data_IF_563294703477
#
_entry.id   IF_563294703477
#
_cell.length_a   1.000
_cell.length_b   1.000
_cell.length_c   1.000
_cell.angle_alpha   90.00
_cell.angle_beta   90.00
_cell.angle_gamma   90.00
#
_symmetry.space_group_name_H-M   'P 1'
#
loop_
_entity.id
_entity.type
_entity.pdbx_description
1 polymer ?
#
# COMPACT_ATOMS: atom_id res chain seq x y z
N UNK A 1 -20.64 -25.66 -31.32
CA UNK A 1 -21.82 -26.01 -30.51
C UNK A 1 -21.92 -26.98 -29.81
N UNK A 2 -21.92 -28.39 -29.86
CA UNK A 2 -22.07 -29.55 -28.44
C UNK A 2 -20.43 -29.05 -27.33
N UNK A 3 -19.36 -28.74 -28.04
CA UNK A 3 -18.38 -28.83 -27.53
C UNK A 3 -18.44 -27.25 -26.30
N UNK A 4 -19.23 -25.74 -26.86
CA UNK A 4 -19.31 -24.64 -26.34
C UNK A 4 -20.41 -24.89 -25.27
N UNK A 5 -21.50 -25.78 -25.22
CA UNK A 5 -22.37 -26.50 -24.38
C UNK A 5 -21.71 -26.99 -22.90
N UNK A 6 -21.02 -27.43 -23.39
CA UNK A 6 -20.37 -28.33 -21.90
C UNK A 6 -19.14 -27.50 -21.57
N UNK A 7 -18.18 -26.48 -22.19
CA UNK A 7 -17.89 -24.84 -21.71
C UNK A 7 -18.54 -24.67 -20.79
N UNK A 8 -19.64 -23.73 -20.77
CA UNK A 8 -20.33 -23.13 -19.78
C UNK A 8 -20.70 -23.75 -18.10
N UNK A 9 -20.99 -25.01 -19.01
CA UNK A 9 -21.60 -26.14 -17.63
C UNK A 9 -20.42 -26.70 -16.80
N UNK A 10 -19.45 -26.88 -17.67
CA UNK A 10 -17.98 -26.93 -16.56
C UNK A 10 -17.43 -25.94 -15.82
N UNK A 11 -17.81 -24.83 -16.35
CA UNK A 11 -17.46 -23.70 -15.69
C UNK A 11 -18.42 -23.45 -14.22
N UNK A 12 -19.80 -23.36 -14.31
CA UNK A 12 -20.21 -23.56 -13.40
C UNK A 12 -20.13 -24.09 -12.49
N UNK A 13 -19.68 -25.60 -12.72
CA UNK A 13 -19.37 -26.74 -11.58
C UNK A 13 -17.84 -26.14 -10.97
N UNK A 14 -17.32 -25.61 -11.57
CA UNK A 14 -15.54 -25.46 -11.33
C UNK A 14 -16.02 -24.08 -10.24
N UNK A 15 -16.53 -23.24 -10.52
CA UNK A 15 -16.99 -22.01 -9.90
C UNK A 15 -17.40 -22.36 -7.89
N UNK A 16 -18.36 -23.96 -7.84
CA UNK A 16 -18.29 -24.61 -6.95
C UNK A 16 -17.60 -25.27 -6.17
N UNK A 17 -16.34 -25.59 -6.96
CA UNK A 17 -15.18 -26.29 -6.65
C UNK A 17 -13.93 -25.77 -5.97
N UNK A 18 -13.80 -24.23 -5.79
CA UNK A 18 -13.34 -23.51 -5.15
C UNK A 18 -13.54 -24.07 -3.78
N UNK A 19 -12.51 -23.70 -2.77
CA UNK A 19 -12.25 -23.88 -1.35
C UNK A 19 -11.43 -22.78 -0.39
N UNK A 20 -10.26 -22.82 -1.48
CA UNK A 20 -9.19 -22.06 -0.89
C UNK A 20 -9.31 -20.42 -1.30
N UNK A 21 -9.53 -19.86 -2.49
CA UNK A 21 -10.46 -18.81 -3.34
C UNK A 21 -11.68 -18.79 -2.93
N UNK A 22 -11.95 -18.63 -2.01
CA UNK A 22 -13.41 -18.59 -1.82
C UNK A 22 -13.95 -16.71 -1.30
N UNK A 23 -13.27 -16.01 -1.34
CA UNK A 23 -13.15 -14.68 -0.94
C UNK A 23 -13.64 -14.10 -2.66
N UNK A 24 -12.45 -14.60 -3.06
CA UNK A 24 -13.26 -14.36 -5.26
C UNK A 24 -14.42 -15.09 -5.98
N UNK A 25 -14.67 -16.49 -5.23
CA UNK A 25 -16.30 -16.96 -5.20
C UNK A 25 -17.38 -16.18 -4.47
N UNK A 26 -17.36 -15.44 -3.35
CA UNK A 26 -18.44 -14.81 -2.88
C UNK A 26 -18.20 -13.16 -3.38
N UNK A 27 -17.41 -12.97 -4.49
CA UNK A 27 -17.15 -11.61 -5.16
C UNK A 27 -18.53 -11.21 -5.81
N UNK A 28 -18.80 -10.00 -5.40
CA UNK A 28 -19.82 -9.07 -6.27
C UNK A 28 -20.11 -9.79 -7.61
N UNK A 29 -18.93 -9.21 -8.45
CA UNK A 29 -18.59 -9.74 -10.24
C UNK A 29 -18.64 -11.20 -10.15
N UNK A 30 -18.02 -12.14 -9.35
CA UNK A 30 -18.12 -13.88 -9.66
C UNK A 30 -19.46 -14.08 -9.09
N UNK A 31 -20.34 -13.62 -8.61
CA UNK A 31 -21.66 -13.90 -8.09
C UNK A 31 -22.56 -13.76 -9.16
N UNK A 32 -22.84 -12.80 -9.83
CA UNK A 32 -23.16 -12.37 -11.06
C UNK A 32 -22.73 -13.09 -12.56
N UNK A 33 -21.25 -13.00 -12.30
CA UNK A 33 -20.58 -14.12 -13.68
C UNK A 33 -21.57 -15.66 -13.31
N UNK A 34 -21.71 -15.90 -12.30
CA UNK A 34 -22.15 -17.36 -12.12
C UNK A 34 -23.70 -17.39 -11.57
N UNK A 35 -24.67 -16.72 -11.33
CA UNK A 35 -25.66 -16.24 -11.76
C UNK A 35 -25.98 -16.20 -13.81
N UNK A 36 -25.25 -15.49 -14.69
CA UNK A 36 -25.00 -15.81 -15.79
C UNK A 36 -25.13 -17.02 -16.20
N UNK A 37 -23.94 -18.00 -15.73
CA UNK A 37 -23.70 -18.74 -16.12
C UNK A 37 -24.76 -20.35 -15.64
N UNK A 38 -25.23 -19.96 -14.62
CA UNK A 38 -26.71 -20.57 -13.69
C UNK A 38 -27.46 -20.52 -14.77
N UNK A 39 -28.07 -19.21 -15.95
CA UNK A 39 -28.94 -19.29 -16.28
C UNK A 39 -28.87 -19.46 -17.67
N UNK A 40 -27.86 -19.53 -18.21
CA UNK A 40 -27.09 -20.03 -19.20
C UNK A 40 -27.15 -21.31 -19.40
N UNK A 41 -27.12 -22.32 -18.15
CA UNK A 41 -27.25 -23.73 -18.20
C UNK A 41 -28.77 -24.12 -18.15
N UNK A 42 -29.81 -23.37 -18.33
CA UNK A 42 -31.14 -23.73 -18.47
C UNK A 42 -31.80 -24.51 -19.64
N UNK A 43 -32.49 -25.13 -19.57
CA UNK A 43 -32.97 -25.99 -20.56
C UNK A 43 -33.40 -25.13 -21.29
N UNK A 44 -34.12 -23.87 -21.56
CA UNK A 44 -34.75 -22.97 -21.71
C UNK A 44 -34.21 -21.68 -21.52
N UNK A 45 -33.78 -20.75 -22.37
CA UNK A 45 -33.13 -19.55 -22.28
C UNK A 45 -34.36 -18.28 -23.17
N UNK A 46 -34.53 -17.40 -22.29
CA UNK A 46 -35.31 -15.91 -23.16
C UNK A 46 -33.75 -14.99 -23.45
N UNK A 47 -33.95 -13.96 -24.51
CA UNK A 47 -33.04 -13.30 -25.03
C UNK A 47 -33.10 -12.16 -24.10
N UNK A 48 -34.17 -11.96 -23.44
CA UNK A 48 -34.44 -10.29 -22.86
C UNK A 48 -33.25 -10.83 -21.39
N UNK A 49 -33.38 -11.90 -20.60
CA UNK A 49 -32.97 -11.93 -19.33
C UNK A 49 -31.40 -12.63 -19.62
N UNK A 50 -30.95 -13.02 -20.82
CA UNK A 50 -29.77 -13.48 -21.18
C UNK A 50 -28.83 -12.38 -21.10
N UNK A 51 -29.77 -11.02 -21.74
CA UNK A 51 -28.55 -9.76 -21.53
C UNK A 51 -28.51 -9.33 -20.57
N UNK A 52 -29.95 -9.42 -19.87
CA UNK A 52 -29.98 -8.43 -18.34
C UNK A 52 -28.45 -9.28 -17.63
N UNK A 53 -28.82 -10.64 -17.63
CA UNK A 53 -27.77 -11.24 -16.86
C UNK A 53 -26.40 -10.91 -17.37
N UNK A 54 -25.94 -10.79 -18.83
CA UNK A 54 -24.43 -10.46 -19.00
C UNK A 54 -24.38 -8.76 -18.54
N UNK A 55 -25.12 -8.23 -19.19
CA UNK A 55 -24.98 -6.38 -18.43
C UNK A 55 -24.48 -6.41 -17.03
N UNK A 56 -25.63 -6.92 -16.20
CA UNK A 56 -25.19 -7.29 -14.93
C UNK A 56 -24.26 -7.27 -14.25
N UNK A 57 -23.53 -8.48 -14.99
CA UNK A 57 -22.22 -9.29 -14.96
C UNK A 57 -21.30 -8.02 -15.21
N UNK A 58 -21.21 -7.56 -16.50
CA UNK A 58 -20.25 -6.64 -17.14
C UNK A 58 -20.18 -5.16 -16.18
N UNK A 59 -21.51 -5.03 -15.54
CA UNK A 59 -21.65 -3.33 -14.65
C UNK A 59 -21.06 -3.74 -13.39
N UNK A 60 -21.16 -4.48 -12.89
CA UNK A 60 -20.71 -5.01 -11.52
C UNK A 60 -18.75 -4.81 -11.97
N UNK A 61 -18.14 -5.60 -12.98
CA UNK A 61 -17.02 -5.86 -13.29
C UNK A 61 -16.84 -4.05 -13.54
N UNK A 62 -17.35 -3.14 -14.39
CA UNK A 62 -16.97 -2.16 -14.19
C UNK A 62 -16.95 -1.17 -13.02
N UNK A 63 -17.53 -1.37 -12.15
CA UNK A 63 -18.07 -0.37 -10.55
C UNK A 63 -17.27 -1.24 -9.99
N UNK A 64 -16.53 -1.99 -10.11
CA UNK A 64 -15.59 -2.68 -9.20
C UNK A 64 -14.15 -2.60 -9.54
N UNK A 65 -13.50 -2.94 -10.91
CA UNK A 65 -12.59 -2.69 -11.15
C UNK A 65 -12.26 -1.85 -12.10
N UNK A 66 -11.10 -1.28 -11.91
CA UNK A 66 -10.66 -0.13 -12.87
C UNK A 66 -9.99 -0.59 -14.30
N UNK A 67 -10.81 -1.94 -14.94
CA UNK A 67 -10.25 -2.50 -16.03
C UNK A 67 -11.86 -2.83 -16.25
N UNK A 68 -12.25 -3.04 -17.87
CA UNK A 68 -13.04 -4.16 -18.10
C UNK A 68 -12.73 -5.63 -18.33
N UNK A 69 -11.47 -5.98 -18.39
CA UNK A 69 -11.14 -7.63 -18.36
C UNK A 69 -11.70 -7.95 -17.06
N UNK A 70 -12.40 -9.15 -17.14
CA UNK A 70 -12.22 -10.09 -16.34
C UNK A 70 -11.15 -10.80 -15.75
N UNK A 71 -10.23 -11.44 -16.97
CA UNK A 71 -9.22 -11.95 -16.69
C UNK A 71 -8.08 -10.73 -15.63
N UNK A 72 -8.31 -9.80 -16.11
CA UNK A 72 -7.09 -8.88 -15.07
C UNK A 72 -7.90 -8.83 -13.51
N UNK A 73 -9.28 -8.72 -13.44
CA UNK A 73 -10.10 -8.64 -12.08
C UNK A 73 -9.79 -10.05 -11.83
N UNK A 74 -9.78 -11.16 -12.35
CA UNK A 74 -9.45 -12.73 -11.61
C UNK A 74 -8.42 -12.64 -10.73
N UNK A 75 -6.85 -12.41 -11.47
CA UNK A 75 -5.88 -12.11 -11.23
C UNK A 75 -5.50 -10.98 -10.19
N UNK A 76 -5.80 -10.15 -10.37
CA UNK A 76 -6.26 -9.05 -8.62
C UNK A 76 -6.49 -9.96 -7.67
N UNK A 77 -7.68 -10.15 -8.03
CA UNK A 77 -8.26 -10.73 -6.59
C UNK A 77 -7.58 -11.89 -6.33
N UNK A 78 -6.69 -12.58 -7.16
CA UNK A 78 -5.76 -13.94 -6.07
C UNK A 78 -4.86 -13.12 -5.40
N UNK A 79 -4.11 -12.02 -5.62
CA UNK A 79 -3.36 -11.33 -5.39
C UNK A 79 -3.64 -10.54 -3.86
N UNK A 80 -4.91 -10.10 -3.76
CA UNK A 80 -5.27 -9.45 -2.98
C UNK A 80 -6.05 -10.71 -1.96
N UNK A 81 -6.27 -11.73 -2.49
CA UNK A 81 -7.17 -12.73 -1.41
C UNK A 81 -5.64 -12.73 0.01
N UNK A 82 -7.21 -13.02 1.11
CA UNK A 82 -6.33 -13.87 2.19
C UNK A 82 -7.10 -14.79 2.62
N UNK A 83 -6.42 -15.70 2.55
CA UNK A 83 -7.18 -17.09 2.47
C UNK A 83 -6.04 -18.22 3.62
N UNK A 84 -6.49 -19.59 3.59
CA UNK A 84 -5.46 -20.47 4.08
C UNK A 84 -4.25 -21.01 3.91
N UNK A 85 -4.20 -20.62 1.95
CA UNK A 85 -2.92 -20.81 1.48
C UNK A 85 -1.74 -19.38 1.80
N UNK A 86 -2.12 -18.25 1.65
CA UNK A 86 -1.91 -16.99 1.83
C UNK A 86 -1.17 -16.97 3.30
N UNK A 87 -1.91 -17.87 4.44
CA UNK A 87 -1.41 -17.76 6.00
C UNK A 87 -0.60 -19.10 6.20
N UNK A 88 -0.44 -19.81 5.35
CA UNK A 88 0.93 -21.02 5.60
C UNK A 88 1.69 -20.50 5.09
N UNK A 89 2.07 -19.54 4.03
CA UNK A 89 3.67 -18.44 3.54
C UNK A 89 3.91 -18.09 4.42
N UNK A 90 2.78 -17.17 5.27
CA UNK A 90 3.25 -16.31 6.31
C UNK A 90 3.83 -16.41 7.14
N UNK A 91 3.04 -17.95 8.00
CA UNK A 91 3.68 -18.60 8.67
C UNK A 91 4.80 -19.24 8.63
N UNK A 92 5.32 -19.52 6.92
CA UNK A 92 6.73 -20.76 6.66
C UNK A 92 6.07 -21.64 6.80
N UNK A 93 5.07 -22.48 6.86
CA UNK A 93 4.46 -23.80 7.05
C UNK A 93 3.97 -24.07 5.82
N UNK A 94 4.92 -24.12 4.56
CA UNK A 94 4.47 -25.39 2.83
C UNK A 94 4.53 -26.61 3.58
N UNK A 95 3.68 -27.08 4.11
CA UNK A 95 4.29 -28.84 4.53
C UNK A 95 3.48 -29.38 4.47
N UNK A 96 1.86 -28.82 4.26
CA UNK A 96 0.75 -29.30 3.31
C UNK A 96 0.60 -29.54 1.69
N UNK A 97 1.40 -30.26 1.19
CA UNK A 97 0.94 -31.00 -0.42
C UNK A 97 -0.53 -30.58 -0.52
N UNK A 98 -1.59 -31.02 -0.08
CA UNK A 98 -2.78 -31.46 -0.42
C UNK A 98 -3.29 -29.72 -0.42
N UNK A 99 -2.95 -28.84 0.29
CA UNK A 99 -3.62 -27.09 0.31
C UNK A 99 -2.65 -27.15 -1.15
N UNK A 100 -1.12 -27.40 -1.50
CA UNK A 100 -0.27 -26.81 -2.69
C UNK A 100 -0.87 -27.31 -3.99
N UNK A 101 -1.80 -28.14 -4.12
CA UNK A 101 -2.47 -29.47 -4.94
C UNK A 101 -3.24 -29.16 -5.39
N UNK A 102 -4.14 -28.17 -4.37
CA UNK A 102 -5.84 -27.43 -4.47
C UNK A 102 -5.55 -26.64 -4.96
N UNK A 103 -4.46 -25.07 -4.59
CA UNK A 103 -4.00 -24.03 -4.73
C UNK A 103 -3.69 -24.47 -6.86
N UNK A 104 -3.10 -25.35 -7.12
CA UNK A 104 -2.80 -25.27 -8.73
C UNK A 104 -4.06 -26.14 -9.40
N UNK A 105 -4.86 -26.44 -8.57
CA UNK A 105 -6.43 -26.99 -9.10
C UNK A 105 -7.07 -25.58 -9.43
N UNK A 106 -7.13 -24.87 -8.18
CA UNK A 106 -8.27 -23.96 -8.50
C UNK A 106 -7.91 -22.68 -9.27
N UNK A 107 -6.21 -22.68 -9.04
CA UNK A 107 -5.33 -21.74 -10.51
C UNK A 107 -5.80 -22.13 -11.69
N UNK A 108 -6.47 -23.45 -11.88
CA UNK A 108 -6.31 -23.72 -13.72
C UNK A 108 -8.03 -23.52 -13.67
N UNK A 109 -8.71 -23.61 -12.54
CA UNK A 109 -10.08 -22.77 -12.28
C UNK A 109 -10.52 -21.74 -12.43
N UNK A 110 -9.93 -21.05 -11.90
CA UNK A 110 -9.68 -19.45 -12.33
C UNK A 110 -9.15 -19.01 -13.43
N UNK A 111 -8.27 -19.33 -13.85
CA UNK A 111 -8.13 -19.58 -15.23
C UNK A 111 -9.02 -19.70 -16.43
N UNK A 112 -9.46 -21.13 -16.46
CA UNK A 112 -10.74 -21.31 -17.10
C UNK A 112 -11.82 -20.72 -16.97
N UNK A 113 -12.06 -19.90 -15.68
CA UNK A 113 -13.57 -19.38 -15.86
C UNK A 113 -12.85 -17.68 -16.44
N UNK A 114 -11.79 -17.65 -16.64
CA UNK A 114 -11.91 -16.08 -17.20
C UNK A 114 -11.11 -16.23 -18.52
N UNK A 115 -11.04 -17.47 -19.46
CA UNK A 115 -10.81 -17.68 -20.79
C UNK A 115 -11.53 -18.12 -21.15
N UNK A 116 -12.98 -17.97 -20.77
CA UNK A 116 -14.48 -18.05 -21.62
C UNK A 116 -14.62 -16.16 -22.10
N UNK A 117 -14.71 -16.25 -23.31
CA UNK A 117 -14.47 -14.74 -23.88
C UNK A 117 -15.88 -14.71 -23.96
N UNK A 118 -16.04 -12.94 -24.10
CA UNK A 118 -17.85 -12.39 -24.78
C UNK A 118 -17.63 -12.95 -25.39
N UNK A 119 -17.16 -13.49 -26.31
CA UNK A 119 -18.21 -13.85 -27.70
C UNK A 119 -18.09 -15.24 -27.77
N UNK A 120 -17.43 -15.57 -26.79
CA UNK A 120 -17.89 -17.49 -26.32
C UNK A 120 -19.65 -17.03 -25.68
N UNK A 121 -19.55 -16.72 -24.73
CA UNK A 121 -20.74 -15.93 -24.21
C UNK A 121 -21.63 -15.80 -25.15
N UNK A 122 -21.59 -15.16 -26.14
CA UNK A 122 -22.46 -13.92 -27.08
C UNK A 122 -23.12 -15.37 -27.80
N UNK A 123 -21.98 -16.26 -28.42
CA UNK A 123 -22.57 -16.71 -29.40
C UNK A 123 -23.42 -18.02 -28.75
N UNK A 124 -23.22 -18.05 -27.35
CA UNK A 124 -24.16 -19.16 -26.76
C UNK A 124 -25.50 -18.44 -26.48
N UNK A 125 -25.65 -17.73 -26.13
CA UNK A 125 -26.76 -16.67 -26.01
C UNK A 125 -27.52 -16.44 -27.24
N UNK A 126 -26.76 -16.38 -28.27
CA UNK A 126 -27.38 -16.69 -29.97
C UNK A 126 -27.87 -18.16 -30.13
N UNK A 127 -27.12 -19.04 -30.32
CA UNK A 127 -27.95 -20.29 -30.34
C UNK A 127 -28.38 -20.82 -29.83
N UNK A 128 -28.94 -20.60 -28.75
CA UNK A 128 -29.55 -21.23 -27.25
C UNK A 128 -30.74 -20.52 -27.11
N UNK A 129 -31.20 -19.01 -27.11
CA UNK A 129 -32.30 -17.92 -27.87
C UNK A 129 -32.80 -18.69 -28.69
N UNK A 130 -32.33 -19.15 -29.96
CA UNK A 130 -32.88 -18.65 -30.90
C UNK A 130 -32.80 -17.45 -31.48
N UNK A 131 -32.11 -16.47 -31.75
CA UNK A 131 -32.23 -15.17 -31.48
C UNK A 131 -32.09 -15.13 -33.08
N UNK A 132 -32.89 -13.86 -33.56
CA UNK A 132 -33.13 -13.54 -34.82
C UNK A 132 -32.24 -12.40 -35.33
N UNK A 133 -32.34 -11.88 -36.84
CA UNK A 133 -31.33 -11.35 -36.99
C UNK A 133 -31.08 -9.94 -36.15
N UNK A 134 -31.98 -9.46 -35.85
CA UNK A 134 -31.78 -7.75 -34.85
C UNK A 134 -31.42 -7.93 -33.35
N UNK A 135 -31.81 -9.32 -33.34
CA UNK A 135 -31.23 -10.06 -31.81
C UNK A 135 -30.11 -9.95 -31.36
N UNK A 136 -29.48 -10.90 -32.68
CA UNK A 136 -27.89 -11.09 -32.75
C UNK A 136 -27.13 -9.79 -32.80
N UNK A 137 -27.76 -8.81 -33.71
CA UNK A 137 -27.08 -7.22 -33.97
C UNK A 137 -26.55 -6.78 -32.19
N UNK A 138 -27.93 -6.70 -31.65
CA UNK A 138 -27.83 -6.40 -30.37
C UNK A 138 -26.89 -6.95 -29.51
N UNK A 139 -27.01 -8.35 -29.67
CA UNK A 139 -25.97 -9.16 -28.87
C UNK A 139 -24.69 -9.06 -29.31
N UNK A 140 -24.25 -8.64 -30.56
CA UNK A 140 -23.24 -8.63 -30.45
C UNK A 140 -22.52 -7.19 -29.90
N UNK A 141 -23.38 -6.73 -30.18
CA UNK A 141 -23.59 -4.88 -29.85
C UNK A 141 -22.43 -4.56 -28.15
N UNK A 142 -22.96 -5.35 -27.52
CA UNK A 142 -22.98 -5.73 -26.00
C UNK A 142 -21.54 -5.28 -25.80
N UNK A 143 -20.84 -4.96 -24.55
CA UNK A 143 -19.65 -4.58 -24.00
C UNK A 143 -18.77 -6.17 -24.24
N UNK A 144 -17.52 -5.96 -24.62
CA UNK A 144 -16.56 -6.80 -24.80
C UNK A 144 -15.68 -7.25 -23.19
N UNK A 145 -15.42 -8.19 -22.88
CA UNK A 145 -14.46 -7.82 -21.33
C UNK A 145 -13.11 -8.83 -21.85
N UNK A 146 -12.62 -8.62 -23.09
CA UNK A 146 -11.38 -9.12 -23.46
C UNK A 146 -10.09 -8.18 -22.97
N UNK A 147 -8.85 -7.97 -22.33
CA UNK A 147 -7.89 -7.35 -22.24
C UNK A 147 -7.85 -6.22 -23.42
N UNK A 148 -7.85 -5.13 -24.06
CA UNK A 148 -6.86 -4.49 -24.48
C UNK A 148 -5.08 -4.28 -23.87
N UNK A 149 -4.41 -4.76 -24.20
CA UNK A 149 -3.25 -5.15 -23.49
C UNK A 149 -2.31 -3.88 -24.08
N UNK A 150 -2.88 -2.78 -23.49
CA UNK A 150 -1.75 -1.84 -22.75
C UNK A 150 -0.84 -2.15 -22.14
N UNK A 151 0.40 -2.71 -21.93
CA UNK A 151 1.62 -3.21 -21.44
C UNK A 151 2.03 -1.94 -21.34
N UNK A 152 1.90 -1.00 -20.09
CA UNK A 152 3.24 0.10 -19.93
C UNK A 152 4.73 -0.28 -19.53
N UNK A 153 5.34 -0.65 -20.84
CA UNK A 153 7.18 -1.30 -20.61
C UNK A 153 7.49 -0.19 -19.38
N UNK A 154 6.82 0.50 -18.74
CA UNK A 154 7.37 1.22 -17.45
C UNK A 154 7.18 0.51 -16.76
N UNK A 155 6.14 -0.92 -16.13
CA UNK A 155 5.93 -1.56 -15.11
C UNK A 155 7.25 -1.87 -14.17
N UNK A 156 7.60 -0.83 -12.71
CA UNK A 156 8.35 -0.56 -12.31
C UNK A 156 8.09 -1.75 -10.73
N UNK A 157 6.79 -2.23 -10.72
CA UNK A 157 6.11 -2.51 -9.65
C UNK A 157 6.23 -4.34 -9.86
N UNK A 158 7.35 -5.21 -9.09
CA UNK A 158 7.87 -7.19 -9.20
C UNK A 158 6.16 -7.67 -9.57
N UNK A 159 4.91 -6.83 -8.54
CA UNK A 159 3.64 -7.74 -8.73
C UNK A 159 2.98 -7.29 -10.10
N UNK A 160 3.26 -6.16 -10.86
CA UNK A 160 2.43 -6.13 -11.84
C UNK A 160 3.05 -6.81 -13.08
N UNK A 161 4.38 -7.02 -12.61
CA UNK A 161 5.56 -8.03 -13.85
C UNK A 161 4.72 -9.30 -13.75
N UNK A 162 4.57 -9.77 -12.17
CA UNK A 162 4.36 -11.45 -12.36
C UNK A 162 2.41 -11.57 -12.34
N UNK A 163 1.74 -10.06 -12.40
CA UNK A 163 0.29 -10.00 -12.92
C UNK A 163 0.67 -10.01 -14.66
N UNK A 164 1.22 -9.70 -15.07
CA UNK A 164 1.39 -9.48 -16.65
C UNK A 164 1.80 -10.85 -17.18
N UNK A 165 2.64 -11.80 -16.41
CA UNK A 165 2.96 -13.17 -17.03
C UNK A 165 2.23 -13.74 -16.50
N UNK A 166 0.80 -13.98 -16.05
CA UNK A 166 0.11 -14.42 -15.78
C UNK A 166 -0.95 -14.25 -17.01
N UNK A 167 -1.43 -13.08 -17.22
CA UNK A 167 -2.46 -12.55 -18.51
C UNK A 167 -1.79 -13.69 -19.66
N UNK A 168 -0.50 -13.74 -20.18
CA UNK A 168 -0.15 -14.23 -21.56
C UNK A 168 -0.46 -16.02 -21.07
N UNK A 169 0.00 -16.46 -19.82
CA UNK A 169 0.28 -17.52 -19.39
C UNK A 169 -0.95 -19.15 -19.89
N UNK A 170 -0.64 -19.95 -20.47
CA UNK A 170 -1.06 -20.93 -20.83
C UNK A 170 -1.81 -22.08 -19.92
N UNK A 171 -0.89 -22.32 -18.60
CA UNK A 171 -1.00 -22.83 -17.33
C UNK A 171 -0.59 -21.90 -16.25
N UNK A 172 -2.12 -21.54 -15.56
CA UNK A 172 -1.66 -20.70 -14.29
C UNK A 172 -0.84 -21.65 -12.98
N UNK A 173 -1.31 -22.66 -12.72
CA UNK A 173 -1.14 -23.78 -12.06
C UNK A 173 0.54 -23.78 -11.81
N UNK A 174 1.34 -23.54 -13.16
CA UNK A 174 3.13 -23.45 -13.63
C UNK A 174 3.35 -22.35 -12.87
N UNK A 175 2.68 -21.17 -12.60
CA UNK A 175 3.03 -20.31 -11.74
C UNK A 175 3.09 -20.43 -10.60
N UNK A 176 2.88 -21.23 -9.66
CA UNK A 176 2.78 -21.21 -8.43
C UNK A 176 3.92 -21.17 -7.37
N UNK A 177 5.37 -21.06 -8.23
CA UNK A 177 6.42 -21.13 -7.76
C UNK A 177 6.81 -19.77 -7.72
N UNK A 178 6.76 -19.09 -9.09
CA UNK A 178 6.53 -17.70 -8.73
C UNK A 178 5.73 -16.92 -7.82
N UNK A 179 4.47 -17.23 -7.40
CA UNK A 179 3.43 -16.62 -6.66
C UNK A 179 3.88 -16.86 -5.36
N UNK A 180 5.01 -17.74 -4.73
CA UNK A 180 4.95 -18.65 -3.43
C UNK A 180 6.42 -17.73 -3.76
N UNK A 181 7.36 -17.32 -4.52
CA UNK A 181 8.34 -16.58 -4.29
C UNK A 181 8.18 -15.05 -3.98
N UNK A 182 6.89 -14.15 -4.94
CA UNK A 182 6.58 -13.48 -4.51
C UNK A 182 5.73 -13.36 -3.08
N UNK A 183 5.08 -13.99 -2.92
CA UNK A 183 4.30 -13.89 -1.48
C UNK A 183 5.54 -13.62 -0.63
N UNK A 184 6.95 -14.62 -0.59
CA UNK A 184 8.30 -14.48 0.39
C UNK A 184 8.55 -13.28 0.34
N UNK A 185 8.87 -12.80 -0.42
CA UNK A 185 9.61 -11.44 -0.84
C UNK A 185 8.77 -10.29 -0.77
N UNK A 186 7.35 -9.90 -1.16
CA UNK A 186 6.57 -8.93 -1.16
C UNK A 186 5.36 -8.72 -0.11
N UNK A 187 5.35 -10.38 0.04
CA UNK A 187 3.94 -10.45 1.12
C UNK A 187 2.93 -11.17 0.29
N UNK A 188 1.83 -10.94 1.03
CA UNK A 188 0.39 -11.76 0.75
C UNK A 188 -0.62 -10.25 0.98
N UNK A 189 -1.44 -10.75 0.00
CA UNK A 189 -2.61 -10.03 0.01
C UNK A 189 -2.53 -8.18 -0.11
N UNK A 190 -3.07 -7.43 0.46
CA UNK A 190 -3.30 -6.34 0.51
C UNK A 190 -1.61 -5.54 0.70
N UNK A 191 -1.08 -6.63 1.51
CA UNK A 191 0.81 -5.92 1.73
C UNK A 191 1.54 -6.23 0.53
N UNK A 192 1.44 -7.47 -0.41
CA UNK A 192 1.98 -7.43 -1.34
C UNK A 192 1.81 -6.20 -2.90
N UNK A 193 0.79 -6.10 -2.57
CA UNK A 193 0.26 -4.89 -3.57
C UNK A 193 0.73 -3.65 -3.21
N UNK A 194 0.44 -2.92 -1.88
CA UNK A 194 0.86 -1.60 -1.58
C UNK A 194 2.51 -1.55 -0.65
N UNK A 195 2.92 -0.93 -0.72
CA UNK A 195 4.34 -0.66 0.30
C UNK A 195 3.66 0.17 1.23
N UNK A 196 3.07 1.09 1.03
CA UNK A 196 2.68 2.10 1.87
C UNK A 196 1.28 1.94 2.24
N UNK A 197 0.52 1.83 3.30
CA UNK A 197 -0.85 1.80 3.96
C UNK A 197 -1.27 2.99 5.16
N UNK A 198 -2.38 3.00 4.66
CA UNK A 198 -3.09 3.75 6.01
C UNK A 198 -4.09 3.69 6.73
N UNK A 199 -4.02 3.52 8.38
CA UNK A 199 -5.11 3.09 9.22
C UNK A 199 -6.51 4.05 8.94
N UNK A 200 -7.58 3.69 8.86
CA UNK A 200 -8.60 4.44 8.48
C UNK A 200 -10.08 3.76 9.39
N UNK A 201 -10.71 4.80 9.12
CA UNK A 201 -12.29 4.26 9.86
C UNK A 201 -13.25 4.88 8.64
N UNK A 202 -14.44 3.80 8.60
CA UNK A 202 -15.28 4.15 7.67
C UNK A 202 -16.01 3.57 8.22
N UNK A 203 -17.57 4.16 8.68
CA UNK A 203 -18.68 3.60 8.85
C UNK A 203 -18.63 2.80 10.61
N UNK A 204 -17.92 3.19 11.37
CA UNK A 204 -17.58 2.15 12.70
C UNK A 204 -16.86 0.90 12.31
N UNK A 205 -15.99 0.75 11.40
CA UNK A 205 -15.08 0.15 10.61
C UNK A 205 -13.85 1.09 10.51
N UNK A 206 -12.76 -0.37 11.26
CA UNK A 206 -11.30 0.12 10.76
C UNK A 206 -10.43 -0.76 10.10
N UNK A 207 -9.76 -0.27 8.90
CA UNK A 207 -9.42 -1.18 8.05
C UNK A 207 -7.50 -0.27 7.22
N UNK A 208 -6.64 -1.36 6.98
CA UNK A 208 -6.11 -0.54 6.16
C UNK A 208 -6.37 -0.12 4.40
N UNK A 209 -5.76 0.91 4.19
CA UNK A 209 -5.77 1.61 3.05
C UNK A 209 -5.05 1.57 2.72
N UNK A 210 -4.49 0.64 1.02
CA UNK A 210 -3.29 0.73 0.25
C UNK A 210 -3.07 2.18 -0.55
N UNK A 211 -1.94 2.83 -0.30
CA UNK A 211 -1.86 3.97 -1.03
C UNK A 211 -1.04 3.98 -2.62
N UNK A 212 -2.02 4.02 -3.72
CA UNK A 212 -1.37 3.84 -4.82
C UNK A 212 0.10 4.25 -5.25
N UNK A 213 -0.03 5.35 -5.13
CA UNK A 213 1.02 6.45 -5.42
C UNK A 213 1.69 6.73 -4.27
N UNK A 214 2.55 6.94 -3.18
CA UNK A 214 2.99 6.99 -2.47
C UNK A 214 4.39 7.95 -2.75
N UNK A 215 4.70 9.02 -1.86
CA UNK A 215 5.28 9.73 -2.70
C UNK A 215 6.93 9.13 -2.99
N UNK A 216 7.71 9.47 -4.24
CA UNK A 216 8.38 8.92 -4.94
C UNK A 216 9.98 9.04 -4.48
N UNK A 217 9.67 10.06 -3.21
CA UNK A 217 11.41 10.51 -2.85
C UNK A 217 12.36 9.27 -2.41
N UNK A 218 13.26 9.50 -2.68
CA UNK A 218 14.54 8.51 -2.45
C UNK A 218 15.51 9.82 -1.54
N UNK A 219 16.11 8.39 -1.24
CA UNK A 219 17.01 9.13 0.17
C UNK A 219 18.16 10.12 -0.34
N UNK A 220 18.47 9.42 -1.52
CA UNK A 220 19.39 10.80 -2.62
C UNK A 220 19.26 11.57 -2.93
N UNK A 221 17.30 11.82 -3.32
CA UNK A 221 16.81 12.75 -3.36
C UNK A 221 16.80 14.11 -2.33
N UNK A 222 17.13 13.87 -1.14
CA UNK A 222 17.09 14.09 0.08
C UNK A 222 18.44 14.93 0.27
N UNK A 223 18.77 16.34 0.38
CA UNK A 223 20.01 16.50 0.56
C UNK A 223 20.61 16.85 1.87
N UNK A 224 21.49 16.68 2.03
CA UNK A 224 21.63 16.92 3.80
C UNK A 224 21.57 16.34 4.88
N UNK A 225 21.81 16.24 6.32
CA UNK A 225 21.30 15.12 7.14
C UNK A 225 22.24 13.91 6.64
N UNK A 226 22.88 13.56 6.66
CA UNK A 226 23.71 12.46 6.16
C UNK A 226 24.25 11.19 7.50
N UNK A 227 24.62 12.31 8.25
CA UNK A 227 24.80 11.28 9.85
C UNK A 227 23.63 11.03 10.12
N UNK A 228 22.05 11.81 10.31
CA UNK A 228 20.84 11.22 10.77
C UNK A 228 20.38 10.06 10.03
N UNK A 229 20.63 10.50 8.43
CA UNK A 229 19.86 9.46 7.93
C UNK A 229 20.97 8.09 7.83
N UNK A 230 22.19 7.98 8.39
CA UNK A 230 23.18 6.90 8.40
C UNK A 230 22.39 6.01 9.56
N UNK A 231 22.30 7.26 10.49
CA UNK A 231 21.36 6.52 11.82
C UNK A 231 20.59 5.38 11.63
N UNK A 232 19.24 6.22 10.92
CA UNK A 232 18.18 5.86 10.65
C UNK A 232 18.19 4.37 10.02
N UNK A 233 19.20 4.67 8.98
CA UNK A 233 19.22 3.36 7.97
C UNK A 233 20.02 2.74 8.43
N UNK A 234 21.08 2.22 9.11
CA UNK A 234 21.33 1.20 10.33
C UNK A 234 20.59 0.55 11.12
N UNK A 235 19.80 1.50 11.35
CA UNK A 235 18.44 0.60 12.70
C UNK A 235 17.17 -0.26 11.42
N UNK A 236 17.33 0.26 10.41
CA UNK A 236 16.46 -0.07 9.43
C UNK A 236 16.85 -1.51 8.87
N UNK A 237 17.91 -1.52 8.55
CA UNK A 237 18.75 -2.72 8.33
C UNK A 237 18.69 -3.65 9.09
N UNK A 238 19.21 -3.04 10.22
CA UNK A 238 19.54 -4.00 11.38
C UNK A 238 17.91 -4.89 12.01
N UNK A 239 17.00 -3.88 11.90
CA UNK A 239 15.20 -4.49 11.71
C UNK A 239 14.88 -5.85 10.17
N UNK A 240 15.27 -5.41 9.47
CA UNK A 240 14.88 -6.15 8.58
C UNK A 240 16.21 -7.52 7.97
N UNK A 241 17.14 -7.36 9.13
CA UNK A 241 18.18 -8.25 8.95
C UNK A 241 17.29 -9.24 9.98
N UNK A 242 16.20 -9.11 11.11
CA UNK A 242 15.40 -9.59 11.97
C UNK A 242 16.14 -9.35 13.55
N UNK A 243 17.58 -8.93 13.48
CA UNK A 243 17.80 -8.35 14.65
C UNK A 243 17.09 -7.52 15.42
N UNK A 244 17.26 -7.51 16.86
CA UNK A 244 16.90 -6.15 17.94
C UNK A 244 16.84 -5.04 17.19
N UNK A 245 16.00 -4.11 16.82
CA UNK A 245 16.37 -2.59 16.44
C UNK A 245 15.02 -1.61 17.41
N UNK A 246 15.37 -0.50 17.10
CA UNK A 246 14.58 0.39 17.91
C UNK A 246 13.48 1.14 17.66
N UNK A 247 12.85 1.69 18.31
CA UNK A 247 11.39 2.50 17.80
C UNK A 247 12.24 3.84 17.58
N UNK A 248 11.60 5.08 16.83
CA UNK A 248 12.79 6.33 15.91
C UNK A 248 12.07 7.71 16.46
N UNK A 249 12.46 8.39 17.64
CA UNK A 249 11.86 9.84 17.54
C UNK A 249 12.56 10.79 16.94
N UNK A 250 11.77 11.18 15.54
CA UNK A 250 12.53 12.01 14.68
C UNK A 250 12.19 13.51 15.33
N UNK A 251 13.08 14.20 16.03
CA UNK A 251 12.77 15.38 16.24
C UNK A 251 13.52 16.52 15.58
N UNK A 252 12.67 17.53 15.92
CA UNK A 252 13.48 18.86 14.75
C UNK A 252 12.43 20.00 14.16
N UNK A 253 13.17 20.92 13.71
CA UNK A 253 12.19 22.23 12.89
C UNK A 253 11.44 21.68 12.09
N UNK A 254 10.15 22.32 11.59
CA UNK A 254 9.50 22.17 10.56
C UNK A 254 10.13 22.40 8.58
N UNK A 255 10.28 21.46 7.87
CA UNK A 255 10.65 21.46 6.64
C UNK A 255 12.27 21.03 6.77
N UNK A 256 12.83 20.19 7.91
CA UNK A 256 14.12 19.95 7.85
C UNK A 256 14.13 18.39 6.94
N UNK A 257 12.93 17.63 6.31
CA UNK A 257 12.76 16.41 5.78
C UNK A 257 12.63 15.22 6.73
N UNK A 258 12.11 15.52 8.09
CA UNK A 258 11.72 14.72 9.15
C UNK A 258 10.93 13.23 8.21
N UNK A 259 9.73 13.59 7.93
CA UNK A 259 8.81 12.69 7.29
C UNK A 259 8.94 12.61 5.88
N UNK A 260 9.86 12.61 5.27
CA UNK A 260 10.25 12.42 3.82
C UNK A 260 11.37 11.75 4.11
N UNK A 261 12.12 11.66 4.85
CA UNK A 261 13.35 10.79 5.56
C UNK A 261 12.81 9.40 5.34
N UNK A 262 11.61 9.24 6.41
CA UNK A 262 10.69 7.82 6.89
C UNK A 262 10.38 7.54 5.74
N UNK A 263 9.61 8.27 4.77
CA UNK A 263 8.92 7.83 3.43
C UNK A 263 10.36 7.13 2.15
N UNK A 264 11.22 7.93 2.11
CA UNK A 264 12.27 7.78 1.54
C UNK A 264 12.56 6.39 1.77
N UNK A 265 13.16 5.81 2.89
CA UNK A 265 12.96 4.30 3.50
C UNK A 265 12.59 3.24 2.97
N UNK A 266 11.37 3.78 3.00
CA UNK A 266 10.22 2.63 2.46
C UNK A 266 10.91 2.45 1.00
N UNK A 267 10.66 3.56 0.11
CA UNK A 267 10.86 3.23 -1.22
C UNK A 267 12.60 2.65 -1.52
N UNK A 268 13.58 2.98 -0.97
CA UNK A 268 14.65 1.80 -0.76
C UNK A 268 14.49 0.75 -0.29
N UNK A 269 13.68 0.44 0.82
CA UNK A 269 13.93 -1.18 0.98
C UNK A 269 12.62 -1.98 1.25
N UNK A 270 11.80 -1.36 -0.16
CA UNK A 270 10.24 -2.39 0.34
C UNK A 270 10.59 -3.60 -0.74
N UNK A 271 11.78 -3.91 -1.20
CA UNK A 271 12.07 -5.20 -2.07
C UNK A 271 12.41 -6.24 -1.12
N UNK A 272 13.32 -5.20 0.45
CA UNK A 272 13.67 -6.00 1.14
C UNK A 272 12.33 -6.62 2.10
N UNK A 273 11.33 -6.22 1.78
CA UNK A 273 10.08 -6.96 2.61
C UNK A 273 9.39 -5.40 3.57
N UNK A 274 9.71 -4.61 3.48
CA UNK A 274 9.84 -3.02 4.53
C UNK A 274 8.26 -2.76 3.93
N UNK A 275 7.39 -2.60 5.14
CA UNK A 275 5.81 -1.88 4.71
C UNK A 275 5.62 -0.43 5.68
N UNK A 276 5.38 0.43 4.94
CA UNK A 276 4.99 1.45 5.95
C UNK A 276 3.25 1.41 6.25
N UNK A 277 3.01 1.77 7.84
CA UNK A 277 1.72 1.82 7.83
C UNK A 277 1.84 3.26 8.73
N UNK A 278 0.93 4.33 7.69
CA UNK A 278 0.84 5.65 8.56
C UNK A 278 -0.35 5.26 9.40
N UNK A 279 -0.47 6.11 10.75
CA UNK A 279 -1.30 6.27 11.62
C UNK A 279 -1.29 7.26 11.96
N UNK A 280 -2.72 8.35 11.59
CA UNK A 280 -2.79 9.77 12.96
C UNK A 280 -2.70 9.26 14.25
N UNK A 281 -2.35 10.44 15.21
CA UNK A 281 -2.11 10.39 16.12
C UNK A 281 -3.64 10.07 17.23
N UNK A 282 -4.89 10.27 16.43
CA UNK A 282 -5.81 10.12 17.58
C UNK A 282 -6.25 8.81 16.96
N UNK A 283 -6.04 8.30 15.97
CA UNK A 283 -6.31 6.28 15.86
C UNK A 283 -5.24 5.68 16.61
N UNK A 284 -4.54 5.98 17.44
CA UNK A 284 -3.26 5.04 18.59
C UNK A 284 -3.88 4.89 19.41
N UNK A 285 -4.83 4.75 19.64
CA UNK A 285 -5.75 4.03 20.33
C UNK A 285 -6.37 2.65 19.71
N UNK A 286 -5.86 2.54 18.68
CA UNK A 286 -6.08 1.10 17.76
C UNK A 286 -5.09 0.50 17.69
N UNK A 287 -3.91 0.51 18.12
CA UNK A 287 -2.80 0.21 17.86
C UNK A 287 -2.75 -1.83 18.31
N UNK A 288 -3.49 -1.86 19.01
CA UNK A 288 -4.10 -3.11 19.40
C UNK A 288 -4.29 -4.01 18.41
N UNK A 289 -4.98 -3.54 17.79
CA UNK A 289 -6.22 -3.66 16.32
C UNK A 289 -5.02 -3.90 14.98
N UNK A 290 -4.08 -2.76 15.15
CA UNK A 290 -3.30 -2.46 13.80
C UNK A 290 -2.35 -4.09 14.23
N UNK A 291 -1.55 -4.11 15.67
CA UNK A 291 -0.67 -5.00 15.80
C UNK A 291 -1.29 -6.71 15.10
N UNK A 292 -2.85 -6.92 15.22
CA UNK A 292 -3.05 -7.93 15.71
C UNK A 292 -3.28 -8.59 13.63
N UNK A 293 -3.13 -7.57 12.93
CA UNK A 293 -3.17 -7.79 11.89
C UNK A 293 -1.56 -7.84 10.99
N UNK A 294 -0.86 -7.44 12.01
CA UNK A 294 0.75 -7.33 11.45
C UNK A 294 1.31 -8.36 11.97
N UNK A 295 1.19 -8.96 13.09
CA UNK A 295 1.94 -9.99 14.19
C UNK A 295 2.64 -10.98 13.36
N UNK A 296 1.26 -11.88 12.46
CA UNK A 296 2.06 -13.05 11.77
C UNK A 296 2.02 -12.86 10.21
N UNK A 297 2.54 -11.54 9.95
CA UNK A 297 3.07 -11.66 8.44
C UNK A 297 4.59 -12.06 8.50
N UNK A 298 4.80 -12.67 7.04
CA UNK A 298 6.35 -12.74 7.10
C UNK A 298 7.15 -11.45 6.92
N UNK A 299 6.76 -10.08 6.62
CA UNK A 299 7.01 -8.95 6.04
C UNK A 299 7.56 -8.13 7.64
N UNK A 300 8.12 -7.03 7.44
CA UNK A 300 8.86 -5.76 8.68
C UNK A 300 7.54 -4.99 8.12
N UNK A 301 7.19 -4.04 9.46
CA UNK A 301 6.31 -3.17 9.03
C UNK A 301 7.17 -1.86 10.15
N UNK A 302 6.88 -0.69 9.57
CA UNK A 302 6.91 0.75 10.41
C UNK A 302 5.92 1.33 10.38
N UNK A 303 5.35 1.24 11.50
CA UNK A 303 4.30 2.53 11.59
C UNK A 303 4.74 3.78 11.89
N UNK A 304 4.37 4.53 11.59
CA UNK A 304 4.49 5.99 11.04
C UNK A 304 3.43 6.85 11.69
N UNK A 305 3.90 7.47 12.25
CA UNK A 305 2.72 8.50 13.34
C UNK A 305 3.91 10.13 13.03
N UNK A 306 2.90 11.20 12.29
CA UNK A 306 3.76 11.98 11.85
C UNK A 306 3.24 13.40 12.67
N UNK A 307 4.13 14.29 12.93
CA UNK A 307 3.66 15.48 13.84
C UNK A 307 3.19 15.09 15.17
N UNK A 308 3.81 13.95 16.38
CA UNK A 308 3.27 13.71 17.72
C UNK A 308 3.73 14.57 18.64
N UNK A 309 2.07 15.29 18.90
CA UNK A 309 2.13 15.94 19.98
C UNK A 309 0.49 15.85 20.28
N UNK A 310 0.42 15.54 21.63
CA UNK A 310 -0.60 15.51 22.48
C UNK A 310 -0.66 16.92 23.21
N UNK A 311 -2.12 16.64 23.87
CA UNK A 311 -2.81 17.65 24.49
C UNK A 311 -3.24 16.42 25.75
N UNK A 312 -3.07 17.26 27.12
CA UNK A 312 -3.04 16.97 28.81
C UNK A 312 -4.52 15.73 28.54
N UNK A 313 -4.45 14.58 29.15
CA UNK A 313 -5.09 13.70 29.27
C UNK A 313 -6.15 12.99 27.78
N UNK A 314 -5.60 13.44 26.98
CA UNK A 314 -5.18 12.43 25.66
C UNK A 314 -5.02 10.85 25.74
N UNK A 315 -6.04 9.91 25.46
CA UNK A 315 -6.27 8.85 25.47
C UNK A 315 -5.24 8.50 24.11
N UNK A 316 -4.48 8.70 23.66
CA UNK A 316 -3.75 8.20 22.61
C UNK A 316 -2.23 8.73 23.64
N UNK A 317 -1.78 9.37 24.14
CA UNK A 317 -0.39 9.38 25.05
C UNK A 317 -0.49 8.01 25.73
N UNK A 318 -1.45 7.88 26.44
CA UNK A 318 -1.79 6.33 27.66
C UNK A 318 -1.33 5.28 26.42
N UNK A 319 -2.29 5.41 25.20
CA UNK A 319 -1.80 4.20 24.47
C UNK A 319 -0.56 3.95 24.26
N UNK A 320 -0.13 4.91 23.17
CA UNK A 320 1.32 5.15 23.06
C UNK A 320 2.59 4.78 23.82
N UNK A 321 2.13 5.22 25.38
CA UNK A 321 3.20 4.77 26.38
C UNK A 321 3.04 3.56 26.94
N UNK A 322 2.04 3.34 26.96
CA UNK A 322 1.55 1.14 26.91
C UNK A 322 2.64 0.35 26.03
N UNK A 323 2.08 1.03 24.61
CA UNK A 323 2.91 0.26 23.55
C UNK A 323 4.69 0.47 23.77
N UNK A 324 5.31 1.17 23.95
CA UNK A 324 6.77 1.60 24.31
C UNK A 324 7.18 1.11 25.23
N UNK A 325 6.30 0.67 26.17
CA UNK A 325 6.54 0.03 27.79
C UNK A 325 6.48 -1.31 27.25
N UNK A 326 6.08 -1.86 26.62
CA UNK A 326 6.16 -3.72 25.85
C UNK A 326 5.44 -4.39 26.84
N UNK A 327 3.94 -3.39 26.49
CA UNK A 327 2.74 -4.62 27.21
C UNK A 327 2.66 -5.70 26.53
N UNK A 328 2.07 -6.91 27.41
CA UNK A 328 2.29 -8.13 27.39
C UNK A 328 2.08 -8.74 25.96
N UNK A 329 0.87 -7.69 25.42
CA UNK A 329 -0.25 -8.39 23.99
C UNK A 329 1.18 -7.52 22.73
N UNK A 330 2.30 -6.71 23.11
CA UNK A 330 2.63 -5.54 22.04
C UNK A 330 4.34 -5.77 21.94
N UNK A 331 4.46 -7.07 22.30
CA UNK A 331 6.41 -7.38 21.63
C UNK A 331 6.19 -8.28 19.97
N UNK A 332 6.30 -7.44 18.86
CA UNK A 332 6.24 -8.01 17.57
C UNK A 332 7.54 -7.38 17.48
N UNK A 333 8.03 -8.61 16.97
CA UNK A 333 9.41 -8.91 16.55
C UNK A 333 9.56 -8.39 14.96
N UNK A 334 8.34 -8.11 13.99
CA UNK A 334 8.09 -7.56 12.91
C UNK A 334 7.76 -5.94 12.96
N UNK A 335 7.23 -5.36 13.90
CA UNK A 335 6.84 -3.91 14.28
C UNK A 335 8.34 -2.78 14.69
N UNK A 336 8.13 -1.92 14.01
CA UNK A 336 8.49 -0.61 14.41
C UNK A 336 7.77 0.56 14.86
N UNK A 337 7.76 1.67 15.47
CA UNK A 337 7.09 2.72 15.25
C UNK A 337 8.40 4.03 15.22
N UNK A 338 7.97 4.48 14.06
CA UNK A 338 8.90 5.86 13.73
C UNK A 338 7.96 7.07 13.72
N UNK A 339 8.37 8.03 15.08
CA UNK A 339 7.42 9.11 14.86
C UNK A 339 8.01 10.57 14.72
N UNK A 340 7.36 11.29 14.05
CA UNK A 340 8.16 13.17 13.96
C UNK A 340 7.30 13.62 14.79
N UNK A 341 8.35 14.39 15.75
CA UNK A 341 8.21 16.00 16.45
C UNK A 341 8.63 16.91 16.22
N UNK A 342 7.93 17.91 15.63
CA UNK A 342 8.25 19.59 15.83
C UNK A 342 8.84 20.29 17.38
N UNK A 343 8.08 19.44 18.35
CA UNK A 343 8.29 19.79 20.08
C UNK A 343 9.42 19.06 20.32
N UNK A 344 10.35 19.56 21.43
CA UNK A 344 11.46 18.88 22.29
C UNK A 344 10.09 17.74 23.48
N UNK A 345 9.32 18.45 23.69
CA UNK A 345 8.14 17.85 24.61
C UNK A 345 6.74 17.30 23.77
N UNK A 346 6.97 16.14 24.10
CA UNK A 346 5.58 15.45 23.25
C UNK A 346 4.07 16.07 23.87
N UNK A 347 4.04 16.70 25.11
CA UNK A 347 2.46 16.72 25.55
C UNK A 347 2.84 18.27 25.28
N UNK A 348 1.50 19.25 25.27
CA UNK A 348 1.79 20.73 25.49
C UNK A 348 1.74 20.71 27.17
N UNK A 349 2.60 21.72 27.51
CA UNK A 349 2.49 22.76 28.46
C UNK A 349 1.53 23.39 28.90
N UNK A 350 1.01 23.75 30.04
CA UNK A 350 -0.23 24.63 30.41
C UNK A 350 0.39 25.57 31.17
N UNK A 351 0.22 26.89 31.01
CA UNK A 351 0.81 28.22 31.64
C UNK A 351 1.02 28.08 33.20
N UNK A 352 -0.32 26.86 34.06
CA UNK A 352 -0.14 26.70 35.38
C UNK A 352 0.92 26.13 35.90
N UNK A 353 1.31 25.09 34.93
CA UNK A 353 2.53 23.95 35.31
C UNK A 353 3.91 24.68 35.31
N UNK A 354 3.80 25.82 34.77
CA UNK A 354 5.08 26.75 34.23
C UNK A 354 5.39 28.02 35.54
N UNK A 355 4.07 27.89 36.52
CA UNK A 355 4.04 28.77 37.57
C UNK A 355 3.64 28.13 38.81
N UNK A 356 3.46 26.93 39.21
CA UNK A 356 3.34 25.98 40.47
C UNK A 356 4.53 25.81 41.51
N UNK A 357 4.19 25.22 42.07
CA UNK A 357 5.71 24.46 43.16
C UNK A 357 6.83 23.70 42.31
N UNK A 358 7.42 23.86 42.94
CA UNK A 358 8.62 23.17 41.76
C UNK A 358 8.79 21.93 41.71
N UNK A 359 8.39 21.35 43.25
CA UNK A 359 8.10 19.65 42.55
C UNK A 359 7.38 19.06 41.70
N UNK A 360 6.07 19.14 42.05
CA UNK A 360 4.57 19.44 41.01
C UNK A 360 5.04 19.24 39.84
N UNK A 361 5.78 20.38 39.45
CA UNK A 361 6.07 21.10 38.16
C UNK A 361 7.30 20.06 37.56
N UNK A 362 8.29 20.04 38.05
CA UNK A 362 9.27 18.73 37.77
C UNK A 362 8.82 17.05 37.68
N UNK A 363 7.78 16.93 38.41
CA UNK A 363 7.13 15.51 38.06
C UNK A 363 6.46 15.28 36.81
N UNK A 364 5.65 16.57 36.74
CA UNK A 364 4.58 16.49 35.59
C UNK A 364 6.09 16.57 34.32
N UNK A 365 7.20 17.32 34.46
CA UNK A 365 7.72 17.35 32.95
C UNK A 365 8.83 16.40 32.90
N UNK A 366 9.66 15.34 34.12
CA UNK A 366 9.61 14.30 34.14
C UNK A 366 9.11 13.13 33.00
N UNK A 367 7.88 13.41 33.54
CA UNK A 367 7.01 12.66 33.18
C UNK A 367 6.74 12.01 31.73
N UNK A 368 6.49 14.12 31.14
CA UNK A 368 6.32 14.40 29.58
C UNK A 368 7.99 13.65 28.99
N UNK A 369 8.60 14.01 29.62
CA UNK A 369 9.68 13.36 28.91
C UNK A 369 10.06 12.41 28.81
N UNK A 370 9.76 11.14 29.73
CA UNK A 370 9.94 9.73 30.20
C UNK A 370 8.93 9.11 28.81
N UNK A 371 8.22 9.90 28.40
CA UNK A 371 7.56 9.08 26.76
C UNK A 371 8.61 9.06 25.63
N UNK A 372 9.42 10.42 25.52
CA UNK A 372 10.55 10.47 24.18
C UNK A 372 11.17 9.43 24.30
N UNK A 373 12.16 9.30 25.49
CA UNK A 373 13.02 8.16 26.06
C UNK A 373 12.86 6.80 25.56
N UNK A 374 11.32 6.73 25.54
CA UNK A 374 11.02 5.07 25.65
C UNK A 374 10.94 4.85 23.95
N UNK A 375 11.58 5.91 22.66
CA UNK A 375 11.68 5.01 21.96
C UNK A 375 12.97 4.35 21.67
N UNK A 376 14.04 4.41 22.41
CA UNK A 376 14.87 4.04 22.06
C UNK A 376 16.26 4.62 21.45
N UNK A 377 15.60 5.32 20.48
CA UNK A 377 16.66 6.19 19.42
C UNK A 377 15.71 7.90 19.28
N UNK A 378 16.57 8.56 19.46
CA UNK A 378 16.50 9.77 19.04
C UNK A 378 17.36 10.77 17.88
N UNK A 379 16.63 10.86 17.14
CA UNK A 379 17.30 11.64 15.63
C UNK A 379 17.42 13.20 15.00
N UNK A 380 18.09 13.99 15.87
CA UNK A 380 17.62 15.37 15.78
C UNK A 380 18.04 16.25 14.43
N UNK A 381 16.92 16.24 13.38
CA UNK A 381 17.11 17.44 12.67
C UNK A 381 17.24 18.75 12.70
N UNK A 382 17.91 19.43 13.25
CA UNK A 382 18.33 21.01 13.37
C UNK A 382 18.26 22.09 11.99
N UNK A 383 18.09 22.95 12.16
CA UNK A 383 17.85 23.99 11.02
C UNK A 383 18.98 24.14 10.32
N UNK A 384 19.32 24.23 9.80
CA UNK A 384 20.54 24.09 8.69
C UNK A 384 21.20 25.42 9.03
N UNK A 385 22.85 25.41 9.39
CA UNK A 385 23.35 27.06 9.18
C UNK A 385 23.07 27.46 7.97
N UNK A 386 23.67 28.42 7.43
CA UNK A 386 24.05 29.33 6.26
C UNK A 386 24.88 28.03 5.20
N UNK A 387 26.06 27.99 5.59
CA UNK A 387 26.71 27.21 4.45
C UNK A 387 26.02 25.73 4.42
N UNK A 388 25.43 24.87 5.20
CA UNK A 388 24.58 23.59 4.99
C UNK A 388 23.68 24.07 4.12
N UNK A 389 22.46 25.45 4.05
CA UNK A 389 21.37 25.88 3.49
C UNK A 389 22.01 26.03 1.80
N UNK A 390 23.10 26.64 1.74
CA UNK A 390 23.54 26.86 0.57
C UNK A 390 23.90 25.45 -0.66
N UNK A 391 24.63 24.57 0.75
CA UNK A 391 25.02 23.64 -0.17
C UNK A 391 23.86 22.68 -0.29
N UNK A 392 22.76 22.80 0.44
CA UNK A 392 21.33 21.92 0.17
C UNK A 392 20.68 22.68 -1.35
N UNK A 393 21.31 23.83 -1.36
CA UNK A 393 20.65 24.58 -2.61
C UNK A 393 21.22 24.29 -3.68
N UNK A 394 22.82 24.34 -3.82
CA UNK A 394 23.78 23.63 -4.57
C UNK A 394 22.97 22.38 -5.41
N UNK A 395 23.09 21.19 -4.54
CA UNK A 395 22.90 19.96 -4.55
C UNK A 395 21.44 19.86 -5.12
N UNK A 396 20.73 20.84 -5.04
CA UNK A 396 19.27 20.68 -5.30
C UNK A 396 19.59 21.27 -6.81
N UNK A 397 20.06 22.15 -7.16
CA UNK A 397 20.79 22.65 -8.80
C UNK A 397 21.18 21.65 -9.36
N UNK A 398 21.83 21.26 -8.94
CA UNK A 398 23.19 20.14 -9.87
C UNK A 398 21.90 18.98 -10.12
N UNK A 399 21.51 18.69 -8.81
CA UNK A 399 20.22 16.92 -9.48
C UNK A 399 19.33 17.24 -10.64
N UNK A 400 18.79 18.63 -10.76
CA UNK A 400 18.20 19.38 -11.95
C UNK A 400 18.72 19.43 -12.75
N UNK A 401 19.67 19.66 -13.16
CA UNK A 401 20.71 20.02 -13.97
C UNK A 401 20.16 21.07 -14.60
N UNK A 402 20.40 22.35 -13.71
CA UNK A 402 19.96 23.81 -13.66
C UNK A 402 21.39 24.57 -13.84
N UNK A 403 21.81 25.25 -15.06
CA UNK A 403 22.63 26.13 -15.45
C UNK A 403 22.56 27.73 -14.95
N UNK A 404 22.84 28.04 -13.66
CA UNK A 404 22.87 29.24 -12.58
C UNK A 404 24.26 29.62 -12.16
N UNK A 405 24.76 30.88 -12.52
CA UNK A 405 25.70 31.01 -12.15
C UNK A 405 25.62 31.22 -10.44
N UNK A 406 26.92 30.79 -9.60
CA UNK A 406 26.89 29.92 -7.99
C UNK A 406 26.48 31.29 -7.53
N UNK A 407 27.39 32.54 -7.93
CA UNK A 407 27.22 33.34 -6.86
C UNK A 407 25.76 34.07 -6.93
N UNK A 408 25.47 34.39 -8.11
CA UNK A 408 24.15 34.93 -8.00
C UNK A 408 23.08 34.20 -7.49
N UNK A 409 23.33 32.15 -7.50
CA UNK A 409 22.04 31.85 -6.93
C UNK A 409 22.17 31.48 -5.59
N UNK A 410 23.41 32.14 -4.70
CA UNK A 410 23.23 32.13 -3.23
C UNK A 410 22.85 33.34 -2.78
N UNK A 411 23.43 34.38 -3.76
CA UNK A 411 22.51 35.73 -2.79
C UNK A 411 21.63 35.86 -3.11
N UNK A 412 20.39 34.78 -3.93
CA UNK A 412 19.09 34.79 -4.52
C UNK A 412 18.31 34.04 -2.76
N UNK A 413 18.88 32.62 -2.71
CA UNK A 413 19.02 31.86 -2.22
C UNK A 413 18.67 32.35 -0.56
N UNK A 414 20.07 33.82 -0.55
CA UNK A 414 19.83 34.12 0.87
C UNK A 414 18.61 35.18 0.54
N UNK A 415 18.24 35.85 -0.48
CA UNK A 415 16.99 37.00 -0.07
C UNK A 415 15.67 36.51 0.15
N UNK A 416 15.55 34.91 -0.57
CA UNK A 416 14.91 33.98 -0.25
C UNK A 416 14.15 33.87 1.18
N UNK A 417 15.43 33.38 1.82
CA UNK A 417 15.16 32.81 3.15
C UNK A 417 15.00 33.95 4.13
N UNK A 418 15.04 35.65 3.80
CA UNK A 418 14.86 36.60 4.67
C UNK A 418 13.23 36.84 4.43
N UNK A 419 12.90 36.58 3.25
CA UNK A 419 11.38 36.89 2.93
C UNK A 419 10.29 35.65 3.63
N UNK A 420 10.81 34.47 3.42
CA UNK A 420 10.18 33.41 4.30
C UNK A 420 10.42 32.81 4.92
N UNK A 421 11.58 33.30 6.29
CA UNK A 421 11.33 33.18 7.53
C UNK A 421 12.04 31.79 8.24
N UNK A 422 12.94 30.95 7.44
CA UNK A 422 13.33 29.55 7.81
C UNK A 422 14.32 29.23 6.65
N UNK A 423 15.36 28.91 7.18
CA UNK A 423 16.60 27.66 6.05
C UNK A 423 16.24 26.35 6.84
N UNK A 424 15.89 25.74 5.36
CA UNK A 424 15.36 24.50 5.15
C UNK A 424 15.46 23.79 4.30
N UNK A 425 15.68 22.24 3.87
CA UNK A 425 15.48 21.87 2.43
C UNK A 425 14.20 22.51 1.80
N UNK A 426 13.29 22.37 2.59
CA UNK A 426 11.74 22.81 2.08
C UNK A 426 12.11 24.15 1.01
N UNK A 427 12.96 25.10 2.12
CA UNK A 427 12.66 26.78 1.42
C UNK A 427 13.74 26.47 0.22
N UNK A 428 14.68 25.77 0.21
CA UNK A 428 15.92 25.57 -0.73
C UNK A 428 14.95 24.85 -1.59
N UNK A 429 14.02 24.08 -1.79
CA UNK A 429 13.05 23.16 -3.05
C UNK A 429 12.15 24.61 -3.75
N UNK A 430 11.38 25.37 -2.61
CA UNK A 430 10.73 26.24 -3.02
C UNK A 430 11.29 27.26 -3.68
N UNK A 431 12.61 27.80 -3.40
CA UNK A 431 13.12 28.83 -4.03
C UNK A 431 13.88 27.93 -5.76
N UNK A 432 13.88 27.29 -5.59
CA UNK A 432 14.68 26.31 -6.85
C UNK A 432 13.38 26.39 -7.63
N UNK A 433 12.43 25.93 -7.49
CA UNK A 433 10.93 25.48 -7.99
C UNK A 433 10.53 27.01 -8.50
N UNK A 434 10.23 28.17 -8.03
CA UNK A 434 10.47 30.03 -8.29
C UNK A 434 11.58 30.00 -9.33
N UNK A 435 12.59 30.01 -9.21
CA UNK A 435 13.95 30.12 -9.58
C UNK A 435 13.63 29.39 -11.46
N UNK A 436 13.48 28.41 -11.50
CA UNK A 436 12.66 27.62 -12.42
C UNK A 436 11.98 27.99 -13.61
N UNK A 437 11.19 28.63 -12.68
CA UNK A 437 9.94 29.52 -12.95
C UNK A 437 10.59 30.81 -13.64
N UNK A 438 11.25 31.06 -13.56
CA UNK A 438 11.57 33.07 -13.83
C UNK A 438 12.70 32.33 -15.24
N UNK A 439 13.31 31.00 -14.97
CA UNK A 439 14.34 30.78 -16.44
C UNK A 439 13.29 30.57 -17.32
N UNK A 440 12.41 30.12 -16.92
CA UNK A 440 11.29 29.71 -18.52
C UNK A 440 10.62 30.77 -18.89
N UNK A 441 10.70 31.96 -18.52
CA UNK A 441 9.99 32.91 -18.87
C UNK A 441 11.17 33.55 -20.01
#
# INVERSE_FOLDING_TARGET
>A
MYAEYEQIKKANVMINSLCIFTNIKESSVLKKYSSLLKYLNKKEVSIEKSINHYNNFVYELLNTSNSISFKKYIIDMIFLDNNAFTNMIDNKDLNNKKVLEQVKYELKVLQYLSSISSKDIKEYIISKSKAKNFETDIINSLIDIELECNVDDNLIKAIEKLKSSLIVMDNWADALEDIIEFYNGYGTGIFGEYRALVWEHEDDKTYLRGVDSPDPVRLKDLAGYEEQKEVIISNTKQFLSGYPANNILLYGSRGTGKSSTVKAIINEYYDDGLRLIEVDKDKLVDFTKIIKVLRNKNLKFIIFVDDLVFEEGESSYSALKTILEGGVENRSSNILIYATTNRKHLVKETFSERAGDDVHAHDAIEEKLSLADRFGMTVSFYSPDQKEYLSIVDNIVEARGLDVDKDYLHAEALKWVRWYNARSPRTATQFINWLQGELKK
#
